data_IF_872698143542
#
_entry.id   IF_872698143542
#
_cell.length_a   1.000
_cell.length_b   1.000
_cell.length_c   1.000
_cell.angle_alpha   90.00
_cell.angle_beta   90.00
_cell.angle_gamma   90.00
#
_symmetry.space_group_name_H-M   'P 1'
#
loop_
_entity.id
_entity.type
_entity.pdbx_description
1 polymer ?
#
# COMPACT_ATOMS: atom_id res chain seq x y z
N UNK A 1 -6.19 13.77 -7.81
CA UNK A 1 -7.58 14.05 -7.03
C UNK A 1 -7.89 16.22 -7.05
N UNK A 2 -8.99 15.75 -7.36
CA UNK A 2 -9.30 17.57 -7.25
C UNK A 2 -8.92 18.33 -6.08
N UNK A 3 -8.42 19.24 -5.29
CA UNK A 3 -8.57 19.78 -4.23
C UNK A 3 -10.07 19.56 -3.55
N UNK A 4 -10.92 20.24 -3.95
CA UNK A 4 -12.01 19.97 -3.23
C UNK A 4 -12.03 18.30 -3.00
N UNK A 5 -11.86 17.39 -3.24
CA UNK A 5 -11.91 16.05 -2.90
C UNK A 5 -10.95 15.90 -1.14
N UNK A 6 -9.81 16.51 -1.52
CA UNK A 6 -8.58 16.69 -0.80
C UNK A 6 -9.63 16.91 0.88
N UNK A 7 -9.93 17.94 0.56
CA UNK A 7 -10.29 19.15 1.90
C UNK A 7 -11.79 18.18 2.45
N UNK A 8 -12.08 17.94 1.27
CA UNK A 8 -13.68 16.60 2.29
C UNK A 8 -13.29 15.43 2.84
N UNK A 9 -11.80 14.97 2.34
CA UNK A 9 -11.49 13.79 3.10
C UNK A 9 -10.90 14.06 4.33
N UNK A 10 -9.67 15.33 4.32
CA UNK A 10 -9.42 16.15 5.75
C UNK A 10 -10.76 16.50 6.83
N UNK A 11 -11.51 17.07 6.12
CA UNK A 11 -12.61 17.46 6.93
C UNK A 11 -13.56 16.29 7.61
N UNK A 12 -13.30 15.44 6.94
CA UNK A 12 -14.11 14.02 7.43
C UNK A 12 -13.07 13.37 8.87
N UNK A 13 -12.02 13.53 8.38
CA UNK A 13 -10.94 13.25 9.10
C UNK A 13 -10.87 14.15 10.65
N UNK A 14 -10.97 15.47 10.74
CA UNK A 14 -11.46 16.36 11.58
C UNK A 14 -12.44 16.11 12.45
N UNK A 15 -13.48 15.87 11.56
CA UNK A 15 -14.58 15.89 12.09
C UNK A 15 -14.90 14.20 13.44
N UNK A 16 -14.65 13.03 12.73
CA UNK A 16 -14.39 11.94 13.57
C UNK A 16 -13.08 12.26 14.43
N UNK A 17 -12.37 12.73 14.55
CA UNK A 17 -10.91 13.14 15.57
C UNK A 17 -11.61 13.89 16.63
N UNK A 18 -12.52 14.88 16.54
CA UNK A 18 -13.36 15.22 17.70
C UNK A 18 -14.20 14.30 18.48
N UNK A 19 -14.85 13.48 17.61
CA UNK A 19 -15.55 12.71 18.20
C UNK A 19 -14.85 11.53 19.30
N UNK A 20 -13.44 10.98 18.48
CA UNK A 20 -12.79 10.30 19.19
C UNK A 20 -12.32 11.16 20.40
N UNK A 21 -11.60 12.01 20.46
CA UNK A 21 -11.18 12.68 21.60
C UNK A 21 -12.40 12.96 22.99
N UNK A 22 -13.77 13.03 22.78
CA UNK A 22 -14.93 13.02 23.28
C UNK A 22 -14.71 11.73 24.00
N UNK A 23 -14.90 10.75 23.30
CA UNK A 23 -15.46 9.79 24.02
C UNK A 23 -14.00 8.65 24.40
N UNK A 24 -13.04 9.13 23.99
CA UNK A 24 -11.88 8.63 24.87
C UNK A 24 -10.96 9.35 25.41
N UNK A 25 -10.96 9.69 26.79
CA UNK A 25 -10.40 10.87 27.29
C UNK A 25 -8.65 10.24 27.77
N UNK A 26 -8.06 9.11 27.21
CA UNK A 26 -6.95 8.31 27.89
C UNK A 26 -5.70 9.12 26.08
N UNK A 27 -6.99 8.86 25.30
CA UNK A 27 -6.22 9.29 23.34
C UNK A 27 -6.60 10.82 23.27
N UNK A 28 -7.53 11.31 23.90
CA UNK A 28 -7.69 12.49 23.49
C UNK A 28 -6.71 13.48 22.92
N UNK A 29 -5.39 13.80 24.08
CA UNK A 29 -4.50 14.62 23.83
C UNK A 29 -3.61 13.89 22.52
N UNK A 30 -3.69 12.37 22.41
CA UNK A 30 -3.03 12.02 21.14
C UNK A 30 -3.52 12.28 19.80
N UNK A 31 -5.12 12.34 19.62
CA UNK A 31 -5.90 12.53 18.78
C UNK A 31 -5.72 14.83 18.25
N UNK A 32 -5.56 15.09 19.56
CA UNK A 32 -5.45 16.23 19.08
C UNK A 32 -4.20 16.59 18.79
N UNK A 33 -2.71 15.91 19.28
CA UNK A 33 -1.71 16.56 18.44
C UNK A 33 -1.33 16.24 17.20
N UNK A 34 -2.19 14.60 16.90
CA UNK A 34 -2.13 14.30 15.39
C UNK A 34 -3.08 15.00 14.53
N UNK A 35 -4.29 15.07 14.57
CA UNK A 35 -5.09 15.32 14.15
C UNK A 35 -6.08 16.92 14.11
N UNK A 36 -6.06 17.35 14.81
CA UNK A 36 -7.27 18.53 15.64
C UNK A 36 -6.55 19.69 15.31
N UNK A 37 -4.99 19.51 15.73
CA UNK A 37 -3.81 20.86 15.35
C UNK A 37 -3.76 20.97 14.67
N UNK A 38 -3.61 20.12 13.37
CA UNK A 38 -3.41 20.49 12.04
C UNK A 38 -4.63 20.89 11.00
N UNK A 39 -4.24 21.62 10.01
CA UNK A 39 -5.32 22.59 9.10
C UNK A 39 -5.10 21.55 7.65
N UNK A 40 -4.20 20.73 7.52
CA UNK A 40 -4.33 20.00 6.29
C UNK A 40 -3.72 18.02 6.04
N UNK A 41 -3.95 17.62 5.35
CA UNK A 41 -3.54 16.07 5.62
C UNK A 41 -2.23 16.16 5.50
N UNK A 42 -1.34 16.46 4.88
CA UNK A 42 0.32 16.82 4.64
C UNK A 42 0.71 17.21 5.72
N UNK A 43 0.48 18.31 6.57
CA UNK A 43 0.87 18.41 8.02
C UNK A 43 0.50 17.29 8.82
N UNK A 44 -0.68 16.68 9.02
CA UNK A 44 -0.81 15.65 9.68
C UNK A 44 0.32 14.42 9.33
N UNK A 45 -0.01 14.33 8.09
CA UNK A 45 0.75 12.70 7.33
C UNK A 45 2.14 13.08 7.88
N UNK A 46 2.58 14.31 7.96
CA UNK A 46 4.48 14.57 8.42
C UNK A 46 4.48 14.40 9.21
N UNK A 47 3.55 14.86 10.52
CA UNK A 47 3.47 14.33 11.93
C UNK A 47 3.64 13.13 12.21
N UNK A 48 2.89 11.98 11.74
CA UNK A 48 2.64 10.97 11.94
C UNK A 48 3.71 9.80 11.31
N UNK A 49 4.02 10.04 9.83
CA UNK A 49 5.64 9.44 9.42
C UNK A 49 6.85 9.92 10.72
N UNK A 50 6.36 11.00 10.72
CA UNK A 50 7.91 12.03 11.88
C UNK A 50 8.27 10.37 13.09
N UNK A 51 6.89 10.59 13.54
CA UNK A 51 7.06 10.13 15.21
C UNK A 51 6.90 8.55 14.36
N UNK A 52 6.28 7.55 13.78
CA UNK A 52 6.37 6.34 13.55
C UNK A 52 7.87 5.42 13.18
N UNK A 53 8.41 6.80 12.06
CA UNK A 53 9.84 6.51 11.56
C UNK A 53 10.90 6.63 12.51
N UNK A 54 11.05 7.60 13.60
CA UNK A 54 11.86 8.03 14.68
C UNK A 54 12.71 7.06 15.24
N UNK A 55 13.99 6.86 15.14
CA UNK A 55 14.60 6.20 15.87
C UNK A 55 15.73 6.81 16.61
N UNK A 56 16.25 6.43 17.55
CA UNK A 56 17.80 6.88 17.66
C UNK A 56 19.43 7.65 16.78
N UNK A 57 18.73 7.11 15.74
CA UNK A 57 20.00 7.76 14.43
C UNK A 57 19.40 8.65 13.65
N UNK A 58 17.90 8.93 14.30
CA UNK A 58 17.00 10.10 12.87
C UNK A 58 16.47 10.24 14.21
N UNK A 59 16.01 11.29 15.13
CA UNK A 59 14.89 11.74 15.53
C UNK A 59 13.47 12.65 15.10
N UNK A 60 12.11 11.83 15.39
CA UNK A 60 10.75 12.56 14.54
C UNK A 60 10.70 13.38 14.42
N UNK A 61 11.91 14.68 15.45
CA UNK A 61 11.95 16.52 14.07
C UNK A 61 12.64 16.33 13.10
N UNK A 62 13.62 15.74 12.96
CA UNK A 62 14.60 15.49 11.78
C UNK A 62 14.01 14.72 10.55
N UNK A 63 13.10 13.69 10.69
CA UNK A 63 12.37 13.33 9.89
C UNK A 63 11.36 13.81 9.69
N UNK A 64 10.52 15.10 10.16
CA UNK A 64 9.42 15.74 9.96
C UNK A 64 9.85 16.59 8.65
N UNK A 65 11.04 17.26 9.27
CA UNK A 65 11.59 18.36 8.61
C UNK A 65 12.09 17.43 6.42
N UNK A 66 12.19 16.42 6.42
CA UNK A 66 12.83 15.95 5.17
C UNK A 66 11.26 15.45 4.31
N UNK A 67 10.43 15.09 5.56
CA UNK A 67 8.98 14.81 4.66
C UNK A 67 8.06 15.96 4.50
N UNK A 68 8.20 17.18 5.01
CA UNK A 68 7.53 18.62 4.59
C UNK A 68 8.39 19.08 3.16
N UNK A 69 10.01 18.79 3.47
CA UNK A 69 10.48 19.06 1.90
C UNK A 69 10.17 18.44 1.15
N UNK A 70 9.95 17.11 1.37
CA UNK A 70 9.22 15.96 -0.25
C UNK A 70 7.36 16.61 -0.48
N UNK A 71 7.25 16.90 0.58
CA UNK A 71 5.59 17.22 0.03
C UNK A 71 5.51 18.62 -0.09
N UNK A 72 6.57 19.46 -0.24
CA UNK A 72 6.69 21.18 -0.83
C UNK A 72 7.16 20.99 -2.24
N UNK A 73 7.86 19.82 -2.33
CA UNK A 73 8.46 19.49 -4.28
C UNK A 73 7.39 18.64 -4.52
N UNK A 74 6.96 17.50 -3.72
CA UNK A 74 5.68 16.92 -4.79
C UNK A 74 3.98 16.97 -4.19
N UNK A 75 3.63 18.14 -4.19
CA UNK A 75 1.97 18.22 -3.51
C UNK A 75 1.16 16.63 -3.56
N UNK A 76 1.77 16.25 -5.16
CA UNK A 76 0.75 14.55 -5.31
C UNK A 76 0.54 13.63 -4.44
N UNK A 77 1.76 13.77 -3.55
CA UNK A 77 2.41 12.31 -2.40
C UNK A 77 0.99 12.61 -1.77
N UNK A 78 0.60 13.78 -1.54
CA UNK A 78 -0.39 14.01 -0.54
C UNK A 78 -1.72 13.51 -0.59
N UNK A 79 -1.85 14.03 -2.41
CA UNK A 79 -3.35 14.04 -2.93
C UNK A 79 -3.48 12.19 -2.71
N UNK A 80 -2.35 11.37 -3.38
CA UNK A 80 -2.09 10.07 -3.04
C UNK A 80 -2.46 9.11 -2.26
N UNK A 81 -1.97 9.43 -0.93
CA UNK A 81 -2.42 9.26 0.22
C UNK A 81 -3.90 9.69 0.58
N UNK A 82 -4.36 10.52 0.39
CA UNK A 82 -5.55 10.43 0.34
C UNK A 82 -6.65 9.57 -0.61
N UNK A 83 -6.13 9.04 -1.63
CA UNK A 83 -6.84 8.09 -2.57
C UNK A 83 -6.17 7.05 -1.55
N UNK A 84 -5.40 6.72 -0.92
CA UNK A 84 -4.78 5.97 -0.15
C UNK A 84 -5.88 5.30 1.32
N UNK A 85 -6.32 6.44 1.27
CA UNK A 85 -7.00 6.51 2.69
C UNK A 85 -8.41 6.24 2.29
N UNK A 86 -9.17 6.38 0.79
CA UNK A 86 -10.66 6.24 0.53
C UNK A 86 -10.31 4.84 0.01
N UNK A 87 -9.52 4.53 -0.43
CA UNK A 87 -8.71 2.85 -0.96
C UNK A 87 -9.46 1.94 0.19
N UNK A 88 -8.84 2.27 1.30
CA UNK A 88 -8.56 1.64 2.75
C UNK A 88 -10.28 1.21 3.47
N UNK A 89 -10.93 3.15 3.30
CA UNK A 89 -12.31 2.88 3.79
C UNK A 89 -13.27 1.94 3.32
N UNK A 90 -13.07 2.02 2.11
CA UNK A 90 -14.61 1.19 1.02
C UNK A 90 -13.86 0.14 0.90
N UNK A 91 -12.19 -0.34 0.96
CA UNK A 91 -12.23 -1.64 0.63
C UNK A 91 -12.48 -2.94 2.01
N UNK A 92 -11.88 -2.49 3.19
CA UNK A 92 -11.55 -3.05 4.36
C UNK A 92 -13.15 -2.56 5.04
N UNK A 93 -13.66 -3.64 5.19
CA UNK A 93 -14.99 -3.61 5.97
C UNK A 93 -15.15 -3.68 7.46
N UNK A 94 -13.69 -3.76 8.33
CA UNK A 94 -12.96 -3.17 9.64
C UNK A 94 -12.81 -2.02 9.44
N UNK A 95 -12.68 -1.32 8.60
CA UNK A 95 -12.39 0.52 8.23
C UNK A 95 -13.06 1.31 8.15
N UNK A 96 -14.25 1.94 9.30
CA UNK A 96 -15.22 2.63 8.93
C UNK A 96 -14.87 3.81 8.81
N UNK A 97 -13.71 4.76 9.00
CA UNK A 97 -13.48 5.74 9.41
C UNK A 97 -12.19 5.89 8.51
N UNK A 98 -12.61 7.42 8.02
CA UNK A 98 -10.84 8.37 7.18
C UNK A 98 -10.05 7.84 8.05
N UNK A 99 -10.18 8.21 9.64
CA UNK A 99 -9.06 8.55 10.00
C UNK A 99 -8.07 7.12 10.74
N UNK A 100 -8.93 6.24 10.70
CA UNK A 100 -8.38 4.80 11.00
C UNK A 100 -6.80 4.76 10.38
N UNK A 101 -6.89 4.77 8.56
CA UNK A 101 -5.75 4.60 8.07
C UNK A 101 -4.62 5.14 8.31
N UNK A 102 -4.64 6.88 8.67
CA UNK A 102 -4.19 7.19 9.10
C UNK A 102 -3.26 7.34 10.38
N UNK A 103 -3.78 6.68 11.54
CA UNK A 103 -3.40 6.96 12.31
C UNK A 103 -3.07 5.41 13.36
N UNK A 104 -3.71 4.68 12.27
CA UNK A 104 -3.17 2.97 12.85
C UNK A 104 -2.59 1.83 11.84
N UNK A 105 -2.86 2.06 10.78
CA UNK A 105 -3.11 1.19 9.70
C UNK A 105 -1.44 1.18 9.51
N UNK A 106 -0.83 0.54 9.65
CA UNK A 106 1.01 0.19 8.91
C UNK A 106 1.18 -0.01 7.74
N UNK A 107 0.14 -0.34 7.11
CA UNK A 107 0.20 -0.75 5.47
C UNK A 107 0.25 0.69 4.91
N UNK A 108 -1.06 1.48 5.61
CA UNK A 108 -0.80 2.72 4.80
C UNK A 108 0.75 3.85 5.34
N UNK A 109 1.08 3.17 6.97
CA UNK A 109 2.41 4.34 6.82
C UNK A 109 3.52 3.45 6.14
N UNK A 110 3.76 2.44 6.06
CA UNK A 110 4.15 2.28 5.19
C UNK A 110 4.62 2.61 3.33
N UNK A 111 3.40 2.12 2.89
CA UNK A 111 3.08 2.67 1.32
C UNK A 111 3.61 4.28 1.37
N UNK A 112 3.12 5.69 2.02
CA UNK A 112 3.21 6.82 2.68
C UNK A 112 4.95 7.16 2.57
N UNK A 113 5.69 6.36 3.82
CA UNK A 113 7.11 6.35 4.00
C UNK A 113 7.87 6.17 2.69
N UNK A 114 7.24 4.39 1.95
CA UNK A 114 7.61 4.41 0.62
C UNK A 114 7.70 5.52 -0.62
N UNK A 115 6.82 6.47 -0.51
CA UNK A 115 6.45 7.93 -1.03
C UNK A 115 7.79 8.92 -1.01
N UNK A 116 8.20 9.08 0.19
CA UNK A 116 9.41 9.48 0.57
C UNK A 116 10.56 9.07 0.72
N UNK A 117 10.39 8.02 0.12
CA UNK A 117 12.31 7.44 -0.22
C UNK A 117 12.01 7.31 -1.46
N UNK A 118 10.96 6.87 -1.92
CA UNK A 118 10.74 7.01 -3.77
C UNK A 118 11.76 8.83 -4.42
N UNK A 119 11.13 9.88 -3.97
CA UNK A 119 11.12 10.70 -4.07
C UNK A 119 12.90 11.30 -3.70
N UNK A 120 13.29 10.91 -2.56
CA UNK A 120 14.82 11.09 -1.97
C UNK A 120 15.60 10.25 -2.90
N UNK A 121 15.13 9.21 -3.28
CA UNK A 121 15.75 8.50 -4.25
C UNK A 121 16.13 8.74 -6.03
N UNK A 122 14.90 9.76 -6.48
CA UNK A 122 14.75 10.22 -7.58
C UNK A 122 15.58 12.11 -7.31
N UNK A 123 15.97 12.06 -6.23
CA UNK A 123 16.47 14.18 -6.28
C UNK A 123 18.49 12.95 -5.62
N UNK A 124 18.38 11.75 -6.26
CA UNK A 124 19.98 11.38 -5.65
C UNK A 124 19.91 11.27 -4.20
N UNK A 125 19.78 11.42 -3.32
CA UNK A 125 19.82 11.01 -1.67
C UNK A 125 19.82 9.65 -1.71
N UNK A 126 20.17 8.61 -2.30
CA UNK A 126 20.10 7.44 -2.99
C UNK A 126 20.16 6.63 -1.30
N UNK A 127 21.02 6.80 -0.52
CA UNK A 127 21.68 6.26 0.94
C UNK A 127 20.20 7.02 1.95
N UNK A 128 19.94 8.08 2.01
CA UNK A 128 18.60 8.00 2.77
C UNK A 128 17.76 7.08 2.68
N UNK A 129 17.16 6.98 0.94
CA UNK A 129 16.20 6.19 0.81
C UNK A 129 16.35 4.64 1.45
N UNK A 130 17.41 4.25 0.91
CA UNK A 130 18.01 3.11 1.65
C UNK A 130 17.98 2.46 2.84
N UNK A 131 18.45 4.05 3.92
CA UNK A 131 18.06 3.64 5.00
C UNK A 131 16.35 3.79 5.49
N UNK A 132 15.17 4.57 5.32
CA UNK A 132 14.47 4.55 5.25
C UNK A 132 13.29 3.20 4.54
N UNK A 133 13.90 3.02 3.93
CA UNK A 133 13.42 1.33 3.12
C UNK A 133 13.44 0.11 4.49
N UNK A 134 15.24 0.07 4.74
CA UNK A 134 15.31 -0.88 5.83
C UNK A 134 14.97 -0.50 7.37
N UNK A 135 14.64 1.04 7.82
CA UNK A 135 13.95 1.40 8.63
C UNK A 135 12.18 1.02 8.86
N UNK A 136 11.42 1.30 7.80
CA UNK A 136 10.38 0.14 7.38
C UNK A 136 10.06 -0.78 7.35
N UNK A 137 10.75 -1.33 6.93
CA UNK A 137 11.08 -2.86 6.88
C UNK A 137 10.79 -3.43 8.70
N UNK A 138 12.00 -3.11 9.38
CA UNK A 138 12.05 -3.17 10.79
C UNK A 138 10.59 -2.83 11.60
N UNK A 139 10.17 -1.28 11.37
CA UNK A 139 9.31 -0.70 12.00
C UNK A 139 7.87 -1.43 11.20
N UNK A 140 7.36 -1.42 10.13
CA UNK A 140 5.94 -2.18 9.66
C UNK A 140 6.28 -3.55 9.40
N UNK A 141 7.34 -4.39 9.22
CA UNK A 141 7.43 -5.48 8.10
C UNK A 141 7.01 -5.49 6.60
N UNK A 142 7.25 -4.33 6.53
CA UNK A 142 6.86 -3.86 4.95
C UNK A 142 8.12 -3.54 4.05
N UNK A 143 8.94 -4.43 3.11
CA UNK A 143 9.91 -3.52 2.21
C UNK A 143 10.08 -3.74 1.11
N UNK A 144 9.63 -2.38 0.66
CA UNK A 144 9.34 -2.33 -0.92
C UNK A 144 10.51 -0.68 -0.72
N UNK A 145 11.54 -1.48 -1.76
CA UNK A 145 12.61 -1.02 -2.63
C UNK A 145 12.41 0.70 -3.10
N UNK A 146 12.79 1.60 -2.78
CA UNK A 146 12.43 2.79 -3.02
C UNK A 146 12.67 3.44 -5.04
N UNK A 147 13.33 2.03 -5.11
CA UNK A 147 13.01 2.22 -7.02
C UNK A 147 11.68 2.06 -7.06
N UNK A 148 11.14 1.32 -6.63
CA UNK A 148 9.83 0.96 -7.11
C UNK A 148 8.77 1.58 -7.73
N UNK A 149 8.18 1.47 -8.44
CA UNK A 149 6.89 2.89 -9.19
C UNK A 149 5.66 2.08 -8.62
N UNK A 150 5.66 2.89 -7.85
CA UNK A 150 3.68 2.51 -7.17
C UNK A 150 2.79 3.83 -7.49
N UNK A 151 1.81 3.62 -7.63
CA UNK A 151 0.44 4.41 -8.32
C UNK A 151 0.03 4.95 -6.58
N UNK A 152 -1.47 5.01 -7.08
CA UNK A 152 -2.15 5.48 -6.01
C UNK A 152 -3.94 4.90 -5.63
N UNK A 153 -4.36 5.31 -4.43
CA UNK A 153 -5.64 4.50 -4.50
C UNK A 153 -4.82 2.91 -4.28
N UNK A 154 -4.38 2.77 -3.38
CA UNK A 154 -3.40 1.48 -3.05
C UNK A 154 -4.16 1.20 -1.50
N UNK A 155 -4.61 -0.33 -1.69
CA UNK A 155 -4.27 -0.55 -0.06
C UNK A 155 -3.43 -1.98 -0.19
N UNK A 156 -2.62 -1.45 1.27
CA UNK A 156 -1.72 -2.67 1.84
C UNK A 156 -2.57 -3.29 2.97
N UNK A 157 -3.24 -4.38 3.12
CA UNK A 157 -4.43 -5.20 4.14
C UNK A 157 -3.55 -5.71 4.93
N UNK A 158 -3.48 -5.52 6.27
CA UNK A 158 -2.61 -6.14 7.52
C UNK A 158 -1.03 -5.84 7.09
N UNK A 159 -0.36 -5.85 5.78
CA UNK A 159 0.87 -5.40 5.82
C UNK A 159 2.19 -6.48 5.44
N UNK A 160 2.14 -7.07 6.68
CA UNK A 160 3.42 -7.67 7.89
C UNK A 160 3.76 -8.70 6.39
N UNK A 161 4.97 -8.87 6.20
CA UNK A 161 5.63 -9.70 5.18
C UNK A 161 5.81 -9.58 3.16
N UNK A 162 4.86 -8.11 3.27
CA UNK A 162 5.43 -7.52 1.66
C UNK A 162 6.15 -6.98 1.94
N UNK A 163 6.45 -7.73 0.63
CA UNK A 163 7.94 -7.63 -0.18
C UNK A 163 8.01 -6.86 -1.26
N UNK A 164 8.54 -5.76 -2.06
CA UNK A 164 8.51 -5.06 -3.46
C UNK A 164 9.74 -4.80 -3.89
N UNK A 165 10.49 -5.20 -5.19
CA UNK A 165 11.52 -5.09 -5.17
C UNK A 165 12.02 -3.90 -5.86
N UNK A 166 13.19 -3.74 -6.79
CA UNK A 166 13.43 -2.36 -6.99
C UNK A 166 12.69 -2.33 -8.53
N UNK A 167 12.43 -3.27 -9.21
CA UNK A 167 11.85 -2.55 -10.57
C UNK A 167 10.62 -2.71 -10.58
N UNK A 168 9.93 -3.35 -9.58
CA UNK A 168 8.66 -3.62 -9.73
C UNK A 168 7.53 -2.04 -10.28
N UNK A 169 6.70 -2.95 -10.81
CA UNK A 169 5.65 -1.05 -11.19
C UNK A 169 4.06 -2.08 -10.78
N UNK A 170 3.50 -0.97 -9.76
CA UNK A 170 2.33 -1.38 -9.23
C UNK A 170 1.10 -0.23 -9.74
N UNK A 171 0.55 0.02 -10.27
CA UNK A 171 -0.66 0.80 -10.89
C UNK A 171 -1.51 1.33 -10.38
N UNK A 172 -2.54 2.02 -10.59
CA UNK A 172 -3.24 3.01 -9.36
C UNK A 172 -4.68 1.48 -9.04
N UNK A 173 -5.19 1.96 -8.10
CA UNK A 173 -6.23 1.07 -7.75
C UNK A 173 -6.18 -0.47 -7.11
N UNK A 174 -4.97 -1.03 -6.76
CA UNK A 174 -4.48 -2.19 -6.16
C UNK A 174 -4.64 -2.46 -4.75
N UNK A 175 -5.07 -3.67 -4.73
CA UNK A 175 -4.98 -3.85 -3.22
C UNK A 175 -4.20 -5.49 -2.94
N UNK A 176 -3.45 -5.27 -1.93
CA UNK A 176 -2.72 -6.31 -1.67
C UNK A 176 -2.51 -7.10 -0.29
N UNK A 177 -2.79 -7.99 -0.05
CA UNK A 177 -2.97 -8.66 1.32
C UNK A 177 -1.19 -8.43 1.94
N UNK A 178 -1.29 -9.06 3.26
CA UNK A 178 0.19 -9.69 4.00
C UNK A 178 0.55 -11.14 3.38
N UNK A 179 2.07 -10.63 3.87
CA UNK A 179 2.96 -11.78 2.94
C UNK A 179 2.85 -11.84 1.59
N UNK A 180 2.72 -10.66 0.66
CA UNK A 180 2.60 -10.75 -0.82
C UNK A 180 4.33 -10.12 -1.04
N UNK A 181 4.45 -11.21 -1.98
CA UNK A 181 6.12 -10.80 -2.69
C UNK A 181 6.01 -10.66 -3.97
N UNK A 182 5.94 -9.31 -4.57
CA UNK A 182 6.63 -9.15 -5.53
C UNK A 182 8.03 -9.09 -5.92
N UNK A 183 8.68 -10.05 -6.07
CA UNK A 183 10.09 -10.32 -6.51
C UNK A 183 10.80 -10.52 -7.74
N UNK A 184 12.18 -10.83 -7.41
CA UNK A 184 12.83 -11.18 -8.70
C UNK A 184 12.97 -12.48 -8.58
N UNK A 185 13.77 -12.76 -10.02
CA UNK A 185 14.01 -13.99 -10.69
C UNK A 185 15.61 -14.14 -10.62
N UNK A 186 16.35 -15.12 -10.38
CA UNK A 186 17.84 -14.80 -10.96
C UNK A 186 19.03 -14.20 -10.00
N UNK A 187 20.14 -13.93 -10.95
CA UNK A 187 21.03 -13.60 -10.00
C UNK A 187 21.95 -12.13 -11.19
N UNK A 188 21.03 -11.92 -11.84
CA UNK A 188 21.17 -10.71 -13.08
C UNK A 188 20.91 -9.44 -12.70
N UNK A 189 21.36 -8.17 -12.64
CA UNK A 189 20.77 -7.05 -12.67
C UNK A 189 19.60 -6.72 -13.96
N UNK A 190 19.03 -5.79 -13.44
CA UNK A 190 18.04 -5.28 -15.23
C UNK A 190 16.53 -5.40 -14.51
N UNK A 191 15.44 -5.45 -15.59
CA UNK A 191 14.22 -5.32 -15.18
C UNK A 191 13.78 -6.71 -14.85
N UNK A 192 13.76 -7.25 -13.54
CA UNK A 192 13.59 -8.80 -12.86
C UNK A 192 11.70 -8.92 -11.96
N UNK A 193 11.49 -7.51 -11.75
CA UNK A 193 10.31 -7.59 -11.14
C UNK A 193 8.81 -7.42 -11.89
N UNK A 194 7.49 -7.80 -11.24
CA UNK A 194 6.52 -8.08 -11.79
C UNK A 194 5.61 -6.40 -11.90
N UNK A 195 4.89 -6.75 -13.21
CA UNK A 195 4.08 -4.95 -13.31
C UNK A 195 2.98 -5.81 -13.19
N UNK A 196 2.15 -5.07 -11.85
CA UNK A 196 0.98 -5.08 -11.53
C UNK A 196 -0.10 -4.38 -12.07
N UNK A 197 -1.04 -4.52 -13.03
CA UNK A 197 -1.65 -3.49 -13.37
C UNK A 197 -3.25 -3.14 -12.66
N UNK A 198 -3.42 -2.09 -13.48
CA UNK A 198 -4.85 -1.74 -12.49
C UNK A 198 -5.88 -2.40 -12.14
N UNK A 199 -6.71 -2.31 -10.52
CA UNK A 199 -7.55 -3.30 -10.34
C UNK A 199 -7.32 -4.20 -9.99
N UNK A 200 -5.98 -4.64 -10.14
CA UNK A 200 -5.40 -6.06 -9.86
C UNK A 200 -5.72 -6.31 -7.95
N UNK A 201 -6.49 -7.58 -7.70
CA UNK A 201 -6.45 -7.75 -6.44
C UNK A 201 -5.25 -9.03 -5.84
N UNK A 202 -4.67 -8.91 -5.24
CA UNK A 202 -3.67 -9.92 -4.62
C UNK A 202 -3.50 -10.71 -3.06
N UNK A 203 -4.57 -11.96 -3.21
CA UNK A 203 -4.61 -12.44 -1.68
C UNK A 203 -3.43 -12.65 -0.74
N UNK A 204 -3.62 -12.79 0.19
CA UNK A 204 -2.51 -13.20 1.14
C UNK A 204 -1.29 -14.10 0.75
N UNK A 205 -0.38 -13.65 1.27
CA UNK A 205 0.79 -14.97 1.13
C UNK A 205 1.55 -14.89 -0.42
N UNK A 206 0.80 -14.59 -1.24
CA UNK A 206 0.80 -14.74 -2.96
C UNK A 206 2.52 -14.72 -3.40
N UNK A 207 3.16 -14.81 -4.31
CA UNK A 207 4.43 -14.73 -4.55
C UNK A 207 4.44 -14.45 -6.31
N UNK A 208 4.73 -13.40 -6.76
CA UNK A 208 4.76 -13.01 -7.85
C UNK A 208 6.27 -12.64 -8.31
N UNK A 209 6.77 -13.54 -9.17
CA UNK A 209 8.39 -13.80 -9.39
C UNK A 209 8.87 -13.81 -10.76
N UNK A 210 9.97 -12.71 -11.12
CA UNK A 210 10.48 -12.20 -12.17
C UNK A 210 9.79 -10.84 -12.99
N UNK A 211 10.20 -10.75 -13.95
CA UNK A 211 9.33 -9.53 -15.08
C UNK A 211 8.11 -10.70 -15.90
N UNK A 212 7.46 -10.24 -15.28
CA UNK A 212 6.38 -10.53 -15.55
C UNK A 212 4.86 -9.79 -15.54
N UNK A 213 3.62 -9.87 -16.38
CA UNK A 213 3.06 -8.71 -15.94
C UNK A 213 1.08 -9.38 -15.24
N UNK A 214 0.84 -8.87 -14.50
CA UNK A 214 -0.77 -9.33 -14.10
C UNK A 214 -1.46 -8.13 -14.58
N UNK A 215 -2.00 -8.80 -15.87
CA UNK A 215 -3.40 -7.86 -16.66
C UNK A 215 -3.95 -7.20 -15.83
N UNK A 216 -4.84 -5.81 -16.23
CA UNK A 216 -5.81 -4.88 -15.29
C UNK A 216 -6.57 -6.38 -15.03
N UNK A 217 -7.49 -5.79 -13.76
CA UNK A 217 -8.56 -6.23 -13.46
C UNK A 217 -8.48 -7.89 -13.39
N UNK A 218 -7.22 -8.18 -13.36
CA UNK A 218 -6.71 -9.71 -12.41
C UNK A 218 -6.92 -10.07 -11.12
N UNK A 219 -7.13 -11.32 -10.74
CA UNK A 219 -7.38 -11.75 -9.74
C UNK A 219 -6.00 -12.97 -8.74
N UNK A 220 -5.29 -12.90 -8.60
CA UNK A 220 -4.32 -13.59 -7.66
C UNK A 220 -4.81 -14.51 -6.33
N UNK A 221 -4.97 -14.96 -6.40
CA UNK A 221 -5.91 -16.27 -5.05
C UNK A 221 -4.22 -16.15 -3.69
N UNK A 222 -5.24 -16.22 -2.92
CA UNK A 222 -4.21 -16.62 -1.33
C UNK A 222 -3.01 -17.91 -1.90
N UNK A 223 -1.81 -17.30 -1.30
CA UNK A 223 -0.87 -18.67 -1.37
C UNK A 223 -0.22 -18.93 -2.61
N UNK A 224 -0.67 -18.42 -3.71
CA UNK A 224 -0.42 -18.61 -4.98
C UNK A 224 0.81 -18.59 -5.26
N UNK A 225 1.78 -19.39 -6.10
CA UNK A 225 2.87 -18.81 -6.87
C UNK A 225 2.81 -18.83 -8.46
N UNK A 226 3.18 -17.28 -8.55
CA UNK A 226 2.99 -16.45 -9.56
C UNK A 226 4.32 -16.59 -10.53
N UNK A 227 4.33 -17.40 -11.38
CA UNK A 227 5.85 -17.67 -12.65
C UNK A 227 5.49 -17.13 -13.99
N UNK A 228 4.27 -17.00 -14.54
CA UNK A 228 3.94 -16.31 -15.83
C UNK A 228 3.02 -15.70 -15.72
N UNK A 229 2.93 -14.56 -17.08
CA UNK A 229 1.96 -13.64 -16.91
C UNK A 229 0.41 -13.93 -16.88
N UNK A 230 -0.42 -13.35 -16.39
CA UNK A 230 -1.75 -13.77 -16.05
C UNK A 230 -2.43 -12.71 -16.96
N UNK A 231 -3.11 -12.84 -17.69
CA UNK A 231 -3.78 -11.85 -19.07
C UNK A 231 -4.64 -10.81 -17.81
N UNK A 232 -5.41 -9.65 -18.45
CA UNK A 232 -6.39 -8.93 -17.85
C UNK A 232 -7.40 -10.07 -17.36
N UNK A 233 -8.61 -9.21 -16.49
CA UNK A 233 -9.72 -10.07 -16.24
C UNK A 233 -9.40 -11.45 -16.15
N UNK A 234 -8.32 -12.13 -15.62
CA UNK A 234 -8.47 -13.54 -14.92
C UNK A 234 -8.43 -13.59 -13.59
N UNK A 235 -8.59 -14.99 -13.24
CA UNK A 235 -8.43 -15.64 -11.90
C UNK A 235 -7.10 -16.23 -11.91
N UNK A 236 -5.85 -15.99 -11.55
CA UNK A 236 -4.80 -17.14 -11.24
C UNK A 236 -4.92 -17.54 -9.66
N UNK A 237 -4.43 -18.90 -9.90
CA UNK A 237 -4.27 -19.71 -8.67
C UNK A 237 -3.67 -20.85 -8.42
N UNK A 238 -2.96 -21.40 -7.18
CA UNK A 238 -2.08 -22.53 -7.53
C UNK A 238 -0.74 -22.26 -6.95
N UNK A 239 -0.15 -23.63 -6.96
CA UNK A 239 1.76 -23.90 -6.93
C UNK A 239 2.09 -24.53 -7.60
N UNK A 240 2.27 -23.82 -9.23
CA UNK A 240 2.26 -23.03 -9.66
C UNK A 240 0.83 -22.56 -10.18
N UNK A 241 0.91 -21.58 -10.22
CA UNK A 241 -0.53 -20.67 -10.21
C UNK A 241 -0.72 -21.26 -11.74
N UNK A 242 -2.06 -21.51 -12.22
CA UNK A 242 -2.61 -21.53 -14.00
C UNK A 242 -4.11 -20.09 -13.00
N UNK A 243 -4.69 -20.37 -14.71
CA UNK A 243 -5.76 -19.24 -14.46
C UNK A 243 -6.89 -20.55 -14.19
N UNK A 244 -7.82 -20.29 -13.09
CA UNK A 244 -8.62 -21.32 -13.05
C UNK A 244 -10.09 -20.24 -12.98
N UNK A 245 -10.08 -19.13 -13.79
CA UNK A 245 -11.58 -18.77 -14.36
C UNK A 245 -11.07 -17.04 -14.30
N UNK A 246 -12.74 -16.39 -14.23
CA UNK A 246 -12.78 -14.56 -14.41
C UNK A 246 -13.01 -14.35 -12.94
N UNK A 247 -13.02 -12.68 -12.41
CA UNK A 247 -13.84 -12.21 -11.36
C UNK A 247 -14.84 -11.76 -11.49
N UNK A 248 -15.43 -11.67 -10.91
CA UNK A 248 -17.14 -11.53 -11.11
C UNK A 248 -17.41 -9.74 -11.26
N UNK A 249 -16.14 -8.96 -11.27
CA UNK A 249 -15.80 -7.52 -11.45
C UNK A 249 -15.00 -7.23 -12.24
N UNK A 250 -14.72 -5.68 -12.71
CA UNK A 250 -13.55 -5.36 -13.70
C UNK A 250 -12.41 -5.10 -12.97
N UNK A 251 -12.53 -4.68 -11.83
CA UNK A 251 -11.52 -4.13 -10.87
C UNK A 251 -11.27 -4.92 -9.03
N UNK A 252 -11.39 -6.15 -9.45
CA UNK A 252 -11.61 -7.49 -8.18
C UNK A 252 -11.19 -6.53 -6.56
N UNK A 253 -10.11 -5.65 -7.13
CA UNK A 253 -9.60 -5.48 -5.70
C UNK A 253 -10.13 -4.00 -5.05
N UNK A 254 -11.45 -3.31 -5.54
CA UNK A 254 -12.84 -3.38 -5.11
C UNK A 254 -13.47 -3.76 -4.14
N UNK A 255 -13.81 -5.05 -4.99
CA UNK A 255 -14.90 -5.95 -3.61
C UNK A 255 -13.76 -7.13 -3.02
N UNK A 256 -12.19 -7.23 -3.04
CA UNK A 256 -12.07 -7.84 -2.35
C UNK A 256 -12.67 -9.13 -1.76
N UNK A 257 -13.39 -9.56 -3.02
CA UNK A 257 -13.73 -11.59 -2.98
C UNK A 257 -12.76 -12.00 -3.79
N UNK A 258 -12.05 -12.93 -2.36
CA UNK A 258 -11.30 -13.47 -1.90
C UNK A 258 -11.63 -15.15 -2.87
N UNK A 259 -12.70 -15.55 -3.43
CA UNK A 259 -13.21 -16.64 -3.41
C UNK A 259 -12.13 -16.90 -5.08
N UNK A 260 -11.89 -18.12 -5.90
CA UNK A 260 -10.56 -18.09 -6.88
C UNK A 260 -11.42 -19.17 -7.66
N UNK A 261 -12.49 -20.09 -7.24
CA UNK A 261 -13.11 -21.16 -8.56
C UNK A 261 -14.24 -20.52 -8.98
N UNK A 262 -13.98 -19.61 -10.41
CA UNK A 262 -15.20 -19.31 -10.95
C UNK A 262 -16.20 -20.60 -11.16
N UNK A 263 -17.49 -20.29 -12.24
CA UNK A 263 -18.75 -21.38 -12.26
C UNK A 263 -18.01 -22.88 -13.38
N UNK A 264 -17.05 -23.03 -13.41
CA UNK A 264 -16.37 -23.93 -13.82
C UNK A 264 -15.55 -25.02 -12.41
N UNK A 265 -16.08 -26.20 -12.55
CA UNK A 265 -16.39 -26.97 -12.07
C UNK A 265 -14.55 -28.32 -11.86
N UNK A 266 -13.97 -27.33 -12.80
CA UNK A 266 -12.68 -28.20 -13.40
C UNK A 266 -11.61 -28.22 -11.93
N UNK A 267 -11.66 -27.05 -11.20
CA UNK A 267 -10.29 -26.84 -10.26
C UNK A 267 -10.81 -27.91 -9.18
N UNK A 268 -10.53 -30.01 -9.47
CA UNK A 268 -10.36 -30.77 -8.35
C UNK A 268 -9.78 -30.15 -7.04
N UNK A 269 -10.85 -30.04 -5.89
CA UNK A 269 -9.79 -29.89 -4.40
C UNK A 269 -8.80 -30.75 -4.30
N UNK A 270 -7.62 -30.63 -4.50
CA UNK A 270 -6.52 -31.74 -4.34
C UNK A 270 -5.28 -30.73 -4.74
N UNK A 271 -5.09 -29.86 -5.80
CA UNK A 271 -3.45 -29.77 -6.90
C UNK A 271 -2.56 -28.99 -5.74
N UNK A 272 -2.95 -29.15 -4.12
CA UNK A 272 -1.88 -28.48 -3.27
C UNK A 272 -2.49 -26.62 -3.40
N UNK A 273 -2.88 -26.74 -2.11
CA UNK A 273 -3.01 -25.13 -1.56
C UNK A 273 -1.99 -25.00 -0.73
#
# INVERSE_FOLDING_TARGET
MPCEELDIVWKNIKAEARALAECEPMLASFYHATLLKHENLGSALSYMLANKLASPIMPAIAIREVVEEAYAADPEMIASAACDIQAVRTRDPAVDKYSTPLLYLKGFHALQAYRIGHWLWHQGRQALAIFLQNQVSVTFQVDIHPAAKIGRGIMLDHATGIVVGETAVIENDVSILQSVTLGGTGKAGGDRHPKIREGVMIGAGAKILGNIEVGRGAKIGAGSVVLQPVPPHTTAAGVPARIVGKPDSDKPSMDMDQHFNGIHHTFEYGDGI
#
